data_IF_629954620165
#
_entry.id   IF_629954620165
#
_cell.length_a   1.000
_cell.length_b   1.000
_cell.length_c   1.000
_cell.angle_alpha   90.00
_cell.angle_beta   90.00
_cell.angle_gamma   90.00
#
_symmetry.space_group_name_H-M   'P 1'
#
loop_
_entity.id
_entity.type
_entity.pdbx_description
1 polymer ?
2 non-polymer ?
3 non-polymer ?
4 non-polymer ?
5 non-polymer ?
6 water ?
#
# COMPACT_ATOMS: atom_id res chain seq x y z
N UNK A 20 4.78 27.32 -18.88
CA UNK A 20 4.77 27.49 -17.42
C UNK A 20 5.89 26.76 -16.68
N UNK A 21 6.37 25.65 -17.24
CA UNK A 21 7.41 24.88 -16.57
C UNK A 21 8.81 25.47 -16.75
N UNK A 22 8.91 26.77 -16.48
CA UNK A 22 10.13 27.45 -16.07
C UNK A 22 10.51 26.88 -14.72
N UNK A 23 9.50 26.46 -13.97
CA UNK A 23 9.69 25.68 -12.78
C UNK A 23 10.35 24.38 -13.17
N UNK A 24 11.27 23.92 -12.36
CA UNK A 24 12.12 22.82 -12.73
C UNK A 24 11.60 21.45 -12.32
N UNK A 25 11.72 20.51 -13.25
CA UNK A 25 11.34 19.10 -13.09
C UNK A 25 12.57 18.24 -12.99
N UNK A 26 12.75 17.53 -11.88
CA UNK A 26 13.80 16.51 -11.80
C UNK A 26 13.22 15.14 -12.12
N UNK A 27 13.82 14.42 -13.06
CA UNK A 27 13.37 13.07 -13.36
C UNK A 27 14.39 12.16 -12.70
N UNK A 28 13.95 11.43 -11.69
CA UNK A 28 14.81 10.63 -10.84
C UNK A 28 14.73 9.19 -11.29
N UNK A 29 15.88 8.60 -11.57
CA UNK A 29 15.95 7.28 -12.17
C UNK A 29 16.96 6.41 -11.43
N UNK A 30 16.45 5.40 -10.72
CA UNK A 30 17.34 4.46 -10.05
C UNK A 30 17.82 3.45 -11.08
N UNK A 31 19.11 3.13 -11.08
CA UNK A 31 19.61 2.13 -12.02
C UNK A 31 20.50 1.07 -11.37
N UNK A 32 20.45 -0.12 -11.94
CA UNK A 32 21.43 -1.15 -11.63
C UNK A 32 21.57 -2.07 -12.83
N UNK A 33 22.75 -2.02 -13.44
CA UNK A 33 23.02 -2.71 -14.70
C UNK A 33 21.99 -2.35 -15.78
N UNK A 34 21.62 -1.08 -15.86
CA UNK A 34 20.91 -0.55 -17.02
C UNK A 34 21.90 0.17 -17.90
N UNK A 35 21.81 -0.09 -19.19
CA UNK A 35 22.91 0.24 -20.09
C UNK A 35 22.56 0.89 -21.38
N UNK A 36 22.02 -0.01 -22.18
CA UNK A 36 21.56 0.31 -23.49
C UNK A 36 20.42 1.30 -23.41
N UNK A 37 19.54 1.08 -22.42
CA UNK A 37 18.33 1.89 -22.29
C UNK A 37 18.62 3.36 -22.19
N UNK A 38 19.72 3.71 -21.51
CA UNK A 38 20.11 5.10 -21.36
C UNK A 38 19.98 5.89 -22.66
N UNK A 39 20.44 5.31 -23.76
CA UNK A 39 20.33 5.97 -25.05
C UNK A 39 18.87 6.23 -25.42
N UNK A 40 18.04 5.20 -25.43
CA UNK A 40 16.66 5.42 -25.84
C UNK A 40 15.85 6.05 -24.71
N UNK A 41 16.28 5.82 -23.46
CA UNK A 41 15.63 6.46 -22.33
C UNK A 41 15.78 7.97 -22.43
N UNK A 42 17.02 8.44 -22.44
CA UNK A 42 17.28 9.88 -22.44
C UNK A 42 16.73 10.55 -23.69
N UNK A 43 16.84 9.85 -24.81
CA UNK A 43 16.26 10.34 -26.06
C UNK A 43 14.75 10.58 -25.91
N UNK A 44 14.02 9.57 -25.45
CA UNK A 44 12.57 9.68 -25.36
C UNK A 44 12.09 10.66 -24.29
N UNK A 45 12.80 10.74 -23.17
CA UNK A 45 12.56 11.77 -22.15
C UNK A 45 12.68 13.19 -22.70
N UNK A 46 13.82 13.46 -23.35
CA UNK A 46 14.11 14.78 -23.92
C UNK A 46 13.06 15.17 -24.93
N UNK A 47 12.73 14.25 -25.83
CA UNK A 47 11.67 14.47 -26.80
C UNK A 47 10.34 14.88 -26.13
N UNK A 48 9.96 14.15 -25.08
CA UNK A 48 8.72 14.41 -24.35
C UNK A 48 8.74 15.73 -23.57
N UNK A 49 9.89 16.06 -22.97
CA UNK A 49 10.02 17.26 -22.15
C UNK A 49 10.66 18.44 -22.88
N UNK A 50 10.49 18.44 -24.20
CA UNK A 50 11.14 19.37 -25.09
C UNK A 50 11.08 20.85 -24.67
N UNK A 51 12.26 21.45 -24.48
CA UNK A 51 12.35 22.87 -24.21
C UNK A 51 11.93 23.30 -22.82
N UNK A 52 11.38 22.35 -22.04
CA UNK A 52 11.05 22.59 -20.64
C UNK A 52 12.30 22.53 -19.79
N UNK A 53 12.23 23.20 -18.65
CA UNK A 53 13.33 23.20 -17.72
C UNK A 53 13.33 21.87 -16.96
N UNK A 54 14.30 21.01 -17.27
CA UNK A 54 14.36 19.72 -16.60
C UNK A 54 15.80 19.20 -16.45
N UNK A 55 15.99 18.35 -15.45
CA UNK A 55 17.21 17.60 -15.27
C UNK A 55 16.85 16.12 -15.07
N UNK A 56 17.83 15.26 -15.35
CA UNK A 56 17.72 13.85 -15.06
C UNK A 56 18.70 13.52 -13.95
N UNK A 57 18.25 12.76 -12.96
CA UNK A 57 19.08 12.43 -11.81
C UNK A 57 19.21 10.92 -11.73
N UNK A 58 20.27 10.37 -12.30
CA UNK A 58 20.55 8.93 -12.23
C UNK A 58 21.21 8.58 -10.90
N UNK A 59 20.63 7.64 -10.16
CA UNK A 59 21.25 7.20 -8.90
C UNK A 59 21.61 5.72 -8.97
N UNK A 60 22.90 5.44 -9.18
CA UNK A 60 23.39 4.07 -9.40
C UNK A 60 24.23 3.54 -8.25
N UNK A 61 23.99 2.30 -7.85
CA UNK A 61 24.70 1.73 -6.72
C UNK A 61 25.91 0.92 -7.20
N UNK A 62 26.86 1.65 -7.79
CA UNK A 62 28.12 1.10 -8.33
C UNK A 62 27.89 -0.16 -9.17
N UNK A 63 27.21 0.01 -10.30
CA UNK A 63 26.94 -1.12 -11.18
C UNK A 63 28.25 -1.77 -11.60
N UNK A 64 28.34 -3.11 -11.54
CA UNK A 64 29.55 -3.73 -12.11
C UNK A 64 29.65 -3.41 -13.60
N UNK A 65 28.50 -3.47 -14.22
CA UNK A 65 28.25 -3.10 -15.60
C UNK A 65 28.50 -1.59 -15.86
N UNK A 66 29.36 -1.30 -16.83
CA UNK A 66 29.59 0.04 -17.42
C UNK A 66 29.07 1.25 -16.62
N UNK A 67 27.77 1.58 -16.51
CA UNK A 67 27.43 2.95 -16.07
C UNK A 67 27.14 3.24 -14.60
N UNK A 68 27.98 4.12 -14.08
CA UNK A 68 27.53 5.35 -13.51
C UNK A 68 28.06 6.31 -14.59
N UNK A 69 29.04 5.84 -15.37
CA UNK A 69 29.73 6.73 -16.29
C UNK A 69 29.27 6.69 -17.76
N UNK A 70 28.51 5.68 -18.18
CA UNK A 70 27.92 5.79 -19.51
C UNK A 70 26.91 6.94 -19.49
N UNK A 71 26.28 7.14 -18.34
CA UNK A 71 25.30 8.19 -18.19
C UNK A 71 25.99 9.53 -18.27
N UNK A 72 27.25 9.57 -17.88
CA UNK A 72 28.03 10.80 -17.91
C UNK A 72 28.47 11.23 -19.32
N UNK A 73 28.64 10.30 -20.24
CA UNK A 73 28.96 10.70 -21.61
C UNK A 73 27.74 11.29 -22.29
N UNK A 74 26.57 10.90 -21.83
CA UNK A 74 25.31 11.40 -22.37
C UNK A 74 24.98 12.76 -21.75
N UNK A 75 25.73 13.14 -20.70
CA UNK A 75 25.66 14.48 -20.11
C UNK A 75 26.00 15.59 -21.12
N UNK A 76 26.73 15.23 -22.17
CA UNK A 76 27.13 16.23 -23.16
C UNK A 76 25.94 16.55 -24.06
N UNK A 77 25.03 15.59 -24.19
CA UNK A 77 23.86 15.76 -25.06
C UNK A 77 22.58 16.04 -24.25
N UNK A 78 22.62 15.72 -22.95
CA UNK A 78 21.44 15.78 -22.09
C UNK A 78 21.74 16.29 -20.69
N UNK A 79 20.81 17.05 -20.10
CA UNK A 79 21.02 17.58 -18.74
C UNK A 79 20.92 16.46 -17.70
N UNK A 80 22.06 15.83 -17.42
CA UNK A 80 22.13 14.65 -16.58
C UNK A 80 23.07 14.85 -15.40
N UNK A 81 22.57 14.57 -14.20
CA UNK A 81 23.40 14.51 -13.01
C UNK A 81 23.52 13.04 -12.62
N UNK A 82 24.74 12.57 -12.39
CA UNK A 82 24.95 11.16 -12.05
C UNK A 82 25.45 11.00 -10.62
N UNK A 83 24.96 9.98 -9.94
CA UNK A 83 25.31 9.69 -8.57
C UNK A 83 25.68 8.23 -8.42
N UNK A 84 26.87 7.96 -7.88
CA UNK A 84 27.23 6.60 -7.52
C UNK A 84 27.26 6.47 -6.00
N UNK A 85 26.44 5.59 -5.50
CA UNK A 85 26.50 5.20 -4.10
C UNK A 85 27.27 3.88 -4.11
N UNK A 86 28.31 3.80 -3.31
CA UNK A 86 29.12 2.59 -3.29
C UNK A 86 29.10 1.98 -1.91
N UNK A 87 28.82 2.82 -0.91
CA UNK A 87 28.65 2.37 0.47
C UNK A 87 27.29 1.69 0.62
N UNK A 88 26.33 2.20 -0.15
CA UNK A 88 24.90 1.92 0.04
C UNK A 88 24.25 1.20 -1.15
N UNK A 89 23.12 0.54 -0.90
CA UNK A 89 22.42 -0.22 -1.94
C UNK A 89 20.91 -0.34 -1.65
N UNK A 90 20.09 -0.50 -2.68
CA UNK A 90 18.65 -0.56 -2.50
C UNK A 90 17.84 0.43 -3.33
N UNK A 91 16.71 -0.04 -3.85
CA UNK A 91 15.85 0.73 -4.77
C UNK A 91 15.24 1.97 -4.12
N UNK A 92 14.47 1.77 -3.06
CA UNK A 92 13.84 2.87 -2.33
C UNK A 92 14.88 3.80 -1.78
N UNK A 93 15.98 3.23 -1.30
CA UNK A 93 17.07 4.01 -0.76
C UNK A 93 17.65 4.98 -1.82
N UNK A 94 17.79 4.48 -3.05
CA UNK A 94 18.28 5.27 -4.18
C UNK A 94 17.39 6.49 -4.47
N UNK A 95 16.09 6.28 -4.39
CA UNK A 95 15.11 7.32 -4.64
C UNK A 95 15.12 8.34 -3.51
N UNK A 96 15.38 7.90 -2.28
CA UNK A 96 15.55 8.83 -1.17
C UNK A 96 16.73 9.76 -1.49
N UNK A 97 17.82 9.17 -1.98
CA UNK A 97 19.01 9.91 -2.37
C UNK A 97 18.73 10.87 -3.52
N UNK A 98 17.94 10.41 -4.49
CA UNK A 98 17.59 11.21 -5.64
C UNK A 98 16.77 12.42 -5.22
N UNK A 99 15.91 12.24 -4.21
CA UNK A 99 15.13 13.34 -3.68
C UNK A 99 16.05 14.43 -3.16
N UNK A 100 17.09 14.01 -2.43
CA UNK A 100 17.97 14.93 -1.71
C UNK A 100 18.83 15.74 -2.69
N UNK A 101 19.23 15.10 -3.78
CA UNK A 101 20.13 15.68 -4.75
C UNK A 101 19.41 16.45 -5.84
N UNK A 102 18.14 16.15 -6.05
CA UNK A 102 17.35 16.89 -7.03
C UNK A 102 17.16 18.36 -6.58
N UNK A 103 17.15 19.28 -7.54
CA UNK A 103 16.90 20.67 -7.24
C UNK A 103 15.58 21.17 -7.81
N UNK A 104 14.83 20.28 -8.48
CA UNK A 104 13.57 20.67 -9.09
C UNK A 104 12.45 21.03 -8.14
N UNK A 105 11.40 21.64 -8.68
CA UNK A 105 10.17 21.97 -7.96
C UNK A 105 9.21 20.76 -7.96
N UNK A 106 9.30 19.97 -9.03
CA UNK A 106 8.53 18.79 -9.25
C UNK A 106 9.51 17.63 -9.48
N UNK A 107 9.26 16.54 -8.77
CA UNK A 107 10.00 15.30 -8.89
C UNK A 107 9.19 14.34 -9.75
N UNK A 108 9.86 13.69 -10.72
CA UNK A 108 9.27 12.53 -11.38
C UNK A 108 10.14 11.31 -11.11
N UNK A 109 9.52 10.19 -10.75
CA UNK A 109 10.26 8.95 -10.47
C UNK A 109 9.85 7.89 -11.48
N UNK A 110 10.85 7.18 -12.01
CA UNK A 110 10.60 6.18 -13.04
C UNK A 110 11.77 5.22 -13.19
N UNK A 111 11.52 4.15 -13.93
CA UNK A 111 12.52 3.13 -14.19
C UNK A 111 13.21 3.37 -15.53
N UNK A 112 14.43 2.86 -15.63
CA UNK A 112 15.28 3.08 -16.81
C UNK A 112 14.97 2.14 -17.99
N UNK A 113 14.35 0.98 -17.73
CA UNK A 113 14.20 -0.08 -18.75
C UNK A 113 13.13 0.16 -19.82
N UNK A 114 12.45 1.30 -19.75
CA UNK A 114 11.39 1.71 -20.71
C UNK A 114 10.06 0.93 -20.55
N UNK A 115 9.89 0.26 -19.42
CA UNK A 115 8.55 -0.22 -19.07
C UNK A 115 7.64 0.96 -18.73
N UNK A 116 8.22 2.00 -18.13
CA UNK A 116 7.57 3.28 -17.96
C UNK A 116 7.89 4.18 -19.16
N UNK A 117 6.88 4.52 -19.95
CA UNK A 117 7.03 5.41 -21.11
C UNK A 117 7.21 6.89 -20.74
N UNK A 118 8.36 7.50 -21.13
CA UNK A 118 8.58 8.92 -20.89
C UNK A 118 7.51 9.80 -21.53
N UNK A 119 6.82 9.25 -22.52
CA UNK A 119 5.82 10.04 -23.24
C UNK A 119 4.62 10.42 -22.39
N UNK A 120 4.42 9.78 -21.25
CA UNK A 120 3.29 10.17 -20.40
C UNK A 120 3.71 11.07 -19.23
N UNK A 121 5.02 11.24 -19.05
CA UNK A 121 5.54 12.25 -18.12
C UNK A 121 4.83 13.60 -18.31
N UNK A 122 4.59 14.03 -19.57
CA UNK A 122 3.84 15.30 -19.62
C UNK A 122 2.48 15.24 -18.91
N UNK A 123 1.72 14.15 -19.07
CA UNK A 123 0.42 14.00 -18.40
C UNK A 123 0.53 14.05 -16.86
N UNK A 124 1.61 13.52 -16.30
CA UNK A 124 1.84 13.54 -14.85
C UNK A 124 2.02 14.95 -14.33
N UNK A 125 2.98 15.69 -14.91
CA UNK A 125 3.31 17.02 -14.42
C UNK A 125 2.15 17.91 -14.72
N UNK A 126 1.42 17.60 -15.79
CA UNK A 126 0.22 18.38 -16.08
C UNK A 126 -0.77 18.25 -14.91
N UNK A 127 -0.99 17.01 -14.47
CA UNK A 127 -1.83 16.74 -13.30
C UNK A 127 -1.30 17.49 -12.08
N UNK A 128 0.03 17.58 -11.94
CA UNK A 128 0.57 18.29 -10.78
C UNK A 128 0.27 19.80 -10.85
N UNK A 129 0.31 20.34 -12.06
CA UNK A 129 0.12 21.78 -12.27
C UNK A 129 -1.34 22.14 -11.96
N UNK A 130 -2.23 21.27 -12.41
CA UNK A 130 -3.67 21.40 -12.19
C UNK A 130 -4.10 21.30 -10.74
N UNK A 131 -3.15 21.13 -9.81
CA UNK A 131 -3.46 21.13 -8.39
C UNK A 131 -3.24 19.84 -7.60
N UNK A 132 -2.82 18.78 -8.24
CA UNK A 132 -2.52 17.57 -7.48
C UNK A 132 -1.13 17.66 -6.86
N UNK A 133 -1.00 17.22 -5.61
CA UNK A 133 0.30 17.16 -4.96
C UNK A 133 1.09 15.95 -5.42
N UNK A 134 0.34 14.94 -5.84
CA UNK A 134 0.90 13.65 -6.27
C UNK A 134 0.11 13.11 -7.46
N UNK A 135 0.85 12.69 -8.48
CA UNK A 135 0.24 12.10 -9.66
C UNK A 135 0.87 10.73 -9.88
N UNK A 136 0.06 9.69 -9.85
CA UNK A 136 0.60 8.34 -9.94
C UNK A 136 0.37 7.83 -11.35
N UNK A 137 1.36 7.12 -11.88
CA UNK A 137 1.21 6.39 -13.13
C UNK A 137 0.61 5.04 -12.79
N UNK A 138 -0.61 4.81 -13.28
CA UNK A 138 -1.40 3.67 -12.79
C UNK A 138 -1.79 2.64 -13.86
N UNK A 139 -1.35 1.41 -13.66
CA UNK A 139 -1.78 0.31 -14.51
C UNK A 139 -3.27 -0.03 -14.38
N UNK A 140 -3.91 0.33 -13.27
CA UNK A 140 -5.20 -0.27 -12.97
C UNK A 140 -6.37 0.68 -12.84
N UNK A 141 -6.19 1.92 -13.27
CA UNK A 141 -7.34 2.81 -13.33
C UNK A 141 -7.91 2.65 -14.74
N UNK A 142 -9.10 3.20 -14.99
CA UNK A 142 -9.69 3.14 -16.31
C UNK A 142 -8.78 3.80 -17.37
N UNK A 143 -8.33 2.98 -18.32
CA UNK A 143 -7.44 3.43 -19.37
C UNK A 143 -6.13 2.68 -19.26
N UNK A 144 -5.68 2.50 -18.03
CA UNK A 144 -4.43 1.81 -17.76
C UNK A 144 -4.35 0.44 -18.38
N UNK A 145 -3.13 0.03 -18.74
CA UNK A 145 -2.89 -1.28 -19.34
C UNK A 145 -1.55 -1.82 -18.90
N UNK A 146 -1.38 -3.13 -19.06
CA UNK A 146 -0.08 -3.75 -18.85
C UNK A 146 0.06 -4.88 -19.86
N UNK A 147 0.87 -4.65 -20.87
CA UNK A 147 0.87 -5.50 -22.06
C UNK A 147 1.64 -6.80 -21.88
N UNK A 148 1.11 -7.86 -22.50
CA UNK A 148 1.73 -9.18 -22.54
C UNK A 148 1.90 -9.80 -21.15
N UNK A 149 0.84 -9.70 -20.34
CA UNK A 149 0.77 -10.38 -19.05
C UNK A 149 -0.40 -11.35 -18.97
N UNK A 150 -0.13 -12.57 -18.45
CA UNK A 150 -1.19 -13.54 -18.12
C UNK A 150 -2.13 -12.96 -17.06
N UNK A 151 -3.38 -13.42 -16.99
CA UNK A 151 -4.33 -12.83 -16.05
C UNK A 151 -4.18 -13.39 -14.64
N UNK A 152 -3.54 -14.56 -14.52
CA UNK A 152 -3.12 -15.08 -13.22
C UNK A 152 -2.12 -14.09 -12.60
N UNK A 153 -1.12 -13.69 -13.41
CA UNK A 153 -0.09 -12.70 -13.04
C UNK A 153 -0.67 -11.32 -12.69
N UNK A 154 -1.65 -10.90 -13.49
CA UNK A 154 -2.27 -9.62 -13.31
C UNK A 154 -3.10 -9.61 -12.02
N UNK A 155 -3.70 -10.74 -11.66
CA UNK A 155 -4.59 -10.75 -10.52
C UNK A 155 -3.87 -10.98 -9.20
N UNK A 156 -2.77 -11.74 -9.20
CA UNK A 156 -1.94 -11.80 -8.00
C UNK A 156 -1.39 -10.40 -7.72
N UNK A 157 -1.18 -9.62 -8.77
CA UNK A 157 -0.73 -8.24 -8.65
C UNK A 157 -1.79 -7.38 -7.96
N UNK A 158 -2.98 -7.31 -8.54
CA UNK A 158 -4.12 -6.68 -7.91
C UNK A 158 -4.45 -7.31 -6.54
N UNK A 159 -4.17 -8.60 -6.39
CA UNK A 159 -4.36 -9.27 -5.12
C UNK A 159 -3.44 -8.77 -4.02
N UNK A 160 -2.14 -8.75 -4.30
CA UNK A 160 -1.16 -8.21 -3.35
C UNK A 160 -1.47 -6.73 -3.06
N UNK A 161 -1.91 -6.00 -4.08
CA UNK A 161 -2.27 -4.61 -3.87
C UNK A 161 -3.45 -4.48 -2.90
N UNK A 162 -4.54 -5.21 -3.20
CA UNK A 162 -5.72 -5.27 -2.34
C UNK A 162 -5.37 -5.51 -0.88
N UNK A 163 -4.36 -6.32 -0.62
CA UNK A 163 -3.95 -6.49 0.76
C UNK A 163 -3.50 -5.17 1.39
N UNK A 164 -2.76 -4.34 0.64
CA UNK A 164 -2.40 -3.01 1.11
C UNK A 164 -3.57 -2.05 1.19
N UNK A 165 -4.47 -2.06 0.22
CA UNK A 165 -5.62 -1.15 0.24
C UNK A 165 -6.55 -1.45 1.44
N UNK A 166 -6.60 -2.71 1.86
CA UNK A 166 -7.45 -3.04 2.98
C UNK A 166 -6.74 -2.77 4.31
N UNK A 167 -5.47 -3.15 4.41
CA UNK A 167 -4.69 -2.98 5.67
C UNK A 167 -4.35 -1.54 6.04
N UNK A 168 -4.32 -0.66 5.03
CA UNK A 168 -3.99 0.74 5.24
C UNK A 168 -5.11 1.59 4.68
N UNK A 169 -6.14 1.88 5.50
CA UNK A 169 -7.32 2.64 5.08
C UNK A 169 -6.98 3.92 4.29
N UNK A 170 -5.85 4.53 4.58
CA UNK A 170 -5.46 5.75 3.89
C UNK A 170 -5.34 5.60 2.36
N UNK A 171 -4.96 4.41 1.89
CA UNK A 171 -4.76 4.21 0.46
C UNK A 171 -5.82 3.28 -0.13
N UNK A 172 -6.98 3.27 0.51
CA UNK A 172 -8.06 2.37 0.16
C UNK A 172 -8.48 2.61 -1.30
N UNK A 173 -8.44 3.89 -1.72
CA UNK A 173 -9.00 4.30 -3.02
C UNK A 173 -7.91 4.41 -4.13
N UNK A 174 -6.68 4.04 -3.79
CA UNK A 174 -5.58 4.09 -4.73
C UNK A 174 -5.45 2.76 -5.44
N UNK A 175 -5.74 2.72 -6.74
CA UNK A 175 -5.69 1.44 -7.45
C UNK A 175 -4.31 0.90 -7.82
N UNK A 176 -3.24 1.71 -7.71
CA UNK A 176 -1.89 1.18 -7.98
C UNK A 176 -0.86 1.82 -7.05
N UNK A 177 -0.98 1.60 -5.73
CA UNK A 177 -0.05 2.23 -4.78
C UNK A 177 1.36 1.60 -4.79
N UNK A 178 1.59 0.57 -5.58
CA UNK A 178 2.92 -0.05 -5.66
C UNK A 178 3.74 0.37 -6.90
N UNK A 179 3.15 1.26 -7.70
CA UNK A 179 3.75 1.78 -8.92
C UNK A 179 5.09 2.50 -8.67
N UNK A 180 6.06 2.29 -9.56
CA UNK A 180 7.35 2.96 -9.47
C UNK A 180 7.41 4.19 -10.36
N UNK A 181 6.25 4.59 -10.88
CA UNK A 181 6.11 5.65 -11.85
C UNK A 181 5.14 6.72 -11.35
N UNK A 182 5.69 7.85 -10.87
CA UNK A 182 4.88 8.92 -10.31
C UNK A 182 5.58 10.28 -10.32
N UNK A 183 4.81 11.34 -10.08
CA UNK A 183 5.36 12.68 -9.89
C UNK A 183 4.75 13.25 -8.62
N UNK A 184 5.52 14.12 -7.97
CA UNK A 184 5.09 14.83 -6.76
C UNK A 184 5.78 16.18 -6.70
N UNK A 185 5.05 17.17 -6.24
CA UNK A 185 5.66 18.40 -5.79
C UNK A 185 6.71 18.11 -4.75
N UNK A 186 7.80 18.85 -4.83
CA UNK A 186 8.89 18.78 -3.87
C UNK A 186 8.44 18.83 -2.40
N UNK A 187 7.39 19.60 -2.11
CA UNK A 187 6.91 19.84 -0.76
C UNK A 187 6.39 18.57 -0.08
N UNK A 188 5.82 17.68 -0.88
CA UNK A 188 5.27 16.44 -0.37
C UNK A 188 6.31 15.69 0.44
N UNK A 189 7.56 15.67 0.02
CA UNK A 189 8.56 14.92 0.76
C UNK A 189 9.60 15.72 1.51
N UNK A 190 9.36 17.00 1.67
CA UNK A 190 10.31 17.87 2.34
C UNK A 190 10.15 17.78 3.83
N UNK A 191 11.22 17.48 4.53
CA UNK A 191 11.19 17.46 5.97
C UNK A 191 10.55 16.20 6.49
N UNK A 192 10.30 15.29 5.57
CA UNK A 192 9.68 13.99 5.85
C UNK A 192 10.74 12.91 5.91
N UNK A 193 10.69 12.08 6.94
CA UNK A 193 11.61 10.97 7.07
C UNK A 193 11.05 9.72 6.41
N UNK A 194 11.66 9.32 5.30
CA UNK A 194 11.21 8.15 4.59
C UNK A 194 12.09 6.96 4.91
N UNK A 195 11.45 5.85 5.21
CA UNK A 195 12.15 4.61 5.50
C UNK A 195 12.85 4.10 4.25
N UNK A 196 14.19 3.97 4.31
CA UNK A 196 15.02 3.50 3.20
C UNK A 196 14.88 2.02 2.84
N UNK A 197 14.31 1.19 3.70
CA UNK A 197 14.19 -0.24 3.38
C UNK A 197 13.12 -0.52 2.33
N UNK A 198 13.45 -1.36 1.36
CA UNK A 198 12.47 -1.93 0.48
C UNK A 198 12.44 -1.53 -0.99
N UNK A 199 11.29 -1.72 -1.61
CA UNK A 199 11.13 -1.42 -3.03
C UNK A 199 9.92 -0.51 -3.30
N UNK A 200 9.11 -0.26 -2.29
CA UNK A 200 7.85 0.44 -2.52
C UNK A 200 7.86 1.83 -1.92
N UNK A 201 8.59 2.73 -2.57
CA UNK A 201 8.77 4.10 -2.09
C UNK A 201 7.44 4.83 -2.20
N UNK A 202 6.65 4.56 -3.24
CA UNK A 202 5.38 5.28 -3.43
C UNK A 202 4.48 5.07 -2.22
N UNK A 203 4.43 3.83 -1.73
CA UNK A 203 3.59 3.52 -0.58
C UNK A 203 4.06 4.28 0.67
N UNK A 204 5.37 4.30 0.92
CA UNK A 204 5.94 5.12 2.00
C UNK A 204 5.47 6.56 1.89
N UNK A 205 5.46 7.11 0.68
CA UNK A 205 5.06 8.51 0.50
C UNK A 205 3.56 8.71 0.74
N UNK A 206 2.74 7.77 0.29
CA UNK A 206 1.29 7.90 0.45
C UNK A 206 0.92 7.86 1.92
N UNK A 207 1.69 7.13 2.71
CA UNK A 207 1.47 7.07 4.13
C UNK A 207 2.15 8.23 4.88
N UNK A 208 3.40 8.57 4.54
CA UNK A 208 4.15 9.52 5.36
C UNK A 208 4.26 10.94 4.82
N UNK A 209 3.80 11.16 3.60
CA UNK A 209 4.04 12.43 2.93
C UNK A 209 2.98 13.46 3.21
N UNK A 210 3.25 14.70 2.80
CA UNK A 210 2.31 15.82 3.01
C UNK A 210 1.59 16.17 1.74
N UNK A 211 0.30 15.93 1.70
CA UNK A 211 -0.49 16.17 0.50
C UNK A 211 -1.98 16.19 0.85
N UNK A 212 -2.78 16.64 -0.12
CA UNK A 212 -4.24 16.70 0.03
C UNK A 212 -4.91 16.14 -1.19
N UNK A 213 -4.21 16.17 -2.32
CA UNK A 213 -4.80 15.59 -3.51
C UNK A 213 -3.80 14.66 -4.21
N UNK A 214 -4.31 13.49 -4.56
CA UNK A 214 -3.60 12.51 -5.36
C UNK A 214 -4.48 12.16 -6.53
N UNK A 215 -3.90 12.06 -7.72
CA UNK A 215 -4.64 11.56 -8.86
C UNK A 215 -3.89 10.38 -9.43
N UNK A 216 -4.61 9.52 -10.13
CA UNK A 216 -4.00 8.40 -10.82
C UNK A 216 -4.15 8.65 -12.31
N UNK A 217 -3.06 8.42 -13.03
CA UNK A 217 -2.99 8.75 -14.44
C UNK A 217 -2.75 7.43 -15.18
N UNK A 218 -3.68 7.06 -16.06
CA UNK A 218 -3.53 5.80 -16.81
C UNK A 218 -2.33 5.79 -17.77
N UNK A 219 -1.58 4.70 -17.81
CA UNK A 219 -0.55 4.53 -18.81
C UNK A 219 -0.43 3.04 -19.14
N UNK A 220 0.43 2.72 -20.10
CA UNK A 220 0.62 1.32 -20.47
C UNK A 220 1.98 0.84 -19.98
N UNK A 221 1.96 -0.20 -19.14
CA UNK A 221 3.20 -0.81 -18.67
C UNK A 221 3.80 -1.56 -19.85
N UNK A 222 5.03 -1.20 -20.20
CA UNK A 222 5.64 -1.70 -21.42
C UNK A 222 6.53 -2.88 -21.15
N UNK A 223 6.93 -3.54 -22.23
CA UNK A 223 7.86 -4.64 -22.10
C UNK A 223 9.25 -4.06 -21.88
N UNK A 224 9.98 -4.63 -20.93
CA UNK A 224 11.38 -4.31 -20.80
C UNK A 224 12.06 -4.67 -22.09
N UNK A 225 12.56 -3.65 -22.77
CA UNK A 225 13.22 -3.81 -24.05
C UNK A 225 14.44 -4.71 -23.95
N UNK A 226 15.43 -4.27 -23.17
CA UNK A 226 16.70 -4.97 -23.10
C UNK A 226 17.28 -4.99 -21.71
N UNK A 227 18.09 -5.99 -21.42
CA UNK A 227 18.67 -6.15 -20.08
C UNK A 227 17.99 -7.22 -19.22
N UNK A 228 18.63 -7.78 -18.17
CA UNK A 228 18.25 -8.83 -17.21
C UNK A 228 17.38 -8.33 -16.05
N UNK A 229 16.35 -9.04 -15.35
CA UNK A 229 15.42 -8.46 -14.39
C UNK A 229 16.00 -8.64 -12.99
N UNK A 230 16.11 -7.39 -12.25
CA UNK A 230 16.67 -7.50 -10.92
C UNK A 230 15.68 -7.46 -9.77
N UNK A 231 14.38 -7.74 -9.94
CA UNK A 231 13.53 -7.76 -8.77
C UNK A 231 12.73 -9.03 -8.64
N UNK A 232 12.06 -9.31 -9.75
CA UNK A 232 11.21 -10.47 -9.70
C UNK A 232 11.97 -11.75 -9.47
N UNK A 233 11.65 -12.47 -8.39
CA UNK A 233 10.82 -11.96 -7.31
C UNK A 233 11.47 -12.03 -5.95
N UNK A 234 11.79 -10.67 -5.56
CA UNK A 234 12.19 -10.62 -4.18
C UNK A 234 11.21 -9.78 -3.37
N UNK A 235 10.38 -9.04 -4.08
CA UNK A 235 9.58 -7.99 -3.47
C UNK A 235 8.54 -8.44 -2.45
N UNK A 236 7.87 -9.54 -2.73
CA UNK A 236 6.61 -9.88 -2.05
C UNK A 236 6.70 -9.99 -0.52
N UNK A 237 7.72 -10.66 0.01
CA UNK A 237 7.90 -10.68 1.45
C UNK A 237 8.28 -9.36 2.08
N UNK A 238 9.15 -8.62 1.42
CA UNK A 238 9.52 -7.31 1.90
C UNK A 238 8.28 -6.47 1.92
N UNK A 239 7.43 -6.68 0.93
CA UNK A 239 6.23 -5.90 0.76
C UNK A 239 5.25 -6.13 1.91
N UNK A 240 5.13 -7.37 2.37
CA UNK A 240 4.34 -7.66 3.56
C UNK A 240 5.00 -7.05 4.78
N UNK A 241 6.31 -7.24 4.94
CA UNK A 241 7.00 -6.64 6.09
C UNK A 241 6.85 -5.13 6.08
N UNK A 242 6.77 -4.57 4.88
CA UNK A 242 6.61 -3.13 4.70
C UNK A 242 5.23 -2.66 5.15
N UNK A 243 4.20 -3.38 4.71
CA UNK A 243 2.83 -3.14 5.13
C UNK A 243 2.69 -3.20 6.66
N UNK A 244 3.37 -4.14 7.30
CA UNK A 244 3.33 -4.25 8.75
C UNK A 244 3.94 -3.00 9.38
N UNK A 245 5.11 -2.57 8.91
CA UNK A 245 5.73 -1.32 9.36
C UNK A 245 4.82 -0.11 9.20
N UNK A 246 4.13 -0.03 8.06
CA UNK A 246 3.21 1.07 7.84
C UNK A 246 1.97 0.99 8.76
N UNK A 247 1.44 -0.23 8.98
CA UNK A 247 0.32 -0.45 9.90
C UNK A 247 0.66 0.07 11.29
N UNK A 248 1.91 -0.15 11.73
CA UNK A 248 2.42 0.32 13.02
C UNK A 248 2.44 1.83 13.07
N UNK A 249 3.15 2.43 12.13
CA UNK A 249 3.19 3.85 12.01
C UNK A 249 1.78 4.49 12.03
N UNK A 250 0.84 3.87 11.34
CA UNK A 250 -0.50 4.46 11.18
C UNK A 250 -1.44 4.27 12.36
N UNK A 251 -1.02 3.49 13.36
CA UNK A 251 -1.86 3.20 14.50
C UNK A 251 -2.74 1.96 14.34
N UNK A 252 -2.72 1.36 13.15
CA UNK A 252 -3.59 0.21 12.89
C UNK A 252 -3.23 -0.99 13.77
N UNK A 253 -1.94 -1.23 13.99
CA UNK A 253 -1.57 -2.37 14.84
C UNK A 253 -2.11 -2.17 16.25
N UNK A 254 -1.97 -0.96 16.79
CA UNK A 254 -2.56 -0.63 18.09
C UNK A 254 -4.09 -0.81 18.15
N UNK A 255 -4.82 -0.47 17.09
CA UNK A 255 -6.27 -0.73 17.10
C UNK A 255 -6.59 -2.23 17.16
N UNK A 256 -5.78 -3.04 16.48
CA UNK A 256 -6.04 -4.46 16.38
C UNK A 256 -5.84 -5.08 17.74
N UNK A 257 -4.81 -4.66 18.45
CA UNK A 257 -4.53 -5.19 19.79
C UNK A 257 -5.66 -4.86 20.76
N UNK A 258 -6.20 -3.64 20.68
CA UNK A 258 -7.34 -3.29 21.52
C UNK A 258 -8.59 -4.06 21.12
N UNK A 259 -8.78 -4.20 19.81
CA UNK A 259 -9.94 -4.92 19.32
C UNK A 259 -9.93 -6.38 19.85
N UNK A 260 -8.74 -6.99 19.92
CA UNK A 260 -8.56 -8.36 20.42
C UNK A 260 -8.77 -8.51 21.93
N UNK A 261 -8.31 -7.50 22.65
CA UNK A 261 -8.46 -7.44 24.08
C UNK A 261 -9.94 -7.33 24.39
N UNK A 262 -10.61 -6.41 23.70
CA UNK A 262 -12.06 -6.30 23.81
C UNK A 262 -12.77 -7.62 23.41
N UNK A 263 -12.30 -8.27 22.34
CA UNK A 263 -12.78 -9.59 21.93
C UNK A 263 -12.73 -10.64 23.02
N UNK A 264 -11.61 -10.66 23.73
CA UNK A 264 -11.48 -11.59 24.85
C UNK A 264 -12.52 -11.28 25.89
N UNK A 265 -12.72 -9.99 26.16
CA UNK A 265 -13.64 -9.65 27.23
C UNK A 265 -15.03 -10.15 26.84
N UNK A 266 -15.35 -10.08 25.55
CA UNK A 266 -16.63 -10.56 25.05
C UNK A 266 -16.85 -12.05 25.26
N UNK A 267 -15.82 -12.85 24.97
CA UNK A 267 -15.90 -14.28 25.23
C UNK A 267 -16.22 -14.59 26.69
N UNK A 268 -15.56 -13.89 27.61
CA UNK A 268 -15.82 -14.03 29.04
C UNK A 268 -17.24 -13.60 29.42
N UNK A 269 -17.69 -12.52 28.82
CA UNK A 269 -19.00 -11.98 29.19
C UNK A 269 -20.09 -12.92 28.68
N UNK A 270 -19.85 -13.49 27.51
CA UNK A 270 -20.76 -14.42 26.89
C UNK A 270 -20.98 -15.65 27.79
N UNK A 271 -19.88 -16.21 28.29
CA UNK A 271 -19.95 -17.39 29.15
C UNK A 271 -20.54 -17.03 30.51
N UNK A 272 -20.17 -15.86 31.01
CA UNK A 272 -20.61 -15.38 32.30
C UNK A 272 -22.11 -15.23 32.37
N UNK A 273 -22.72 -14.71 31.31
CA UNK A 273 -24.18 -14.64 31.27
C UNK A 273 -24.78 -16.02 30.99
N UNK A 274 -24.05 -16.88 30.28
CA UNK A 274 -24.57 -18.19 29.95
C UNK A 274 -24.73 -19.02 31.23
N UNK A 275 -23.70 -19.01 32.07
CA UNK A 275 -23.74 -19.69 33.35
C UNK A 275 -24.80 -19.08 34.26
N UNK A 276 -24.94 -17.76 34.19
CA UNK A 276 -25.89 -17.07 35.04
C UNK A 276 -27.32 -17.46 34.72
N UNK A 277 -27.62 -17.66 33.44
CA UNK A 277 -29.00 -17.88 33.03
C UNK A 277 -29.53 -19.29 33.34
N UNK A 278 -28.64 -20.27 33.47
CA UNK A 278 -29.07 -21.65 33.72
C UNK A 278 -29.43 -21.88 35.19
N UNK A 279 -28.81 -21.11 36.09
CA UNK A 279 -29.08 -21.23 37.52
C UNK A 279 -30.12 -20.21 37.95
N UNK A 280 -30.66 -19.48 36.97
CA UNK A 280 -31.75 -18.53 37.21
C UNK A 280 -33.07 -19.10 36.72
N UNK A 281 -33.01 -20.28 36.10
CA UNK A 281 -34.21 -20.96 35.63
C UNK A 281 -34.24 -21.19 34.13
N UNK A 282 -33.61 -20.30 33.37
CA UNK A 282 -33.68 -20.36 31.92
C UNK A 282 -32.96 -21.59 31.38
N UNK A 283 -33.68 -22.38 30.55
CA UNK A 283 -33.10 -23.54 29.85
C UNK A 283 -31.84 -23.19 29.07
N UNK A 284 -30.98 -24.17 28.85
CA UNK A 284 -29.67 -23.96 28.26
C UNK A 284 -29.68 -23.31 26.87
N UNK A 285 -30.42 -23.86 25.91
CA UNK A 285 -30.36 -23.32 24.53
C UNK A 285 -31.32 -22.18 24.24
N UNK A 286 -32.10 -21.78 25.23
CA UNK A 286 -32.83 -20.53 25.15
C UNK A 286 -31.94 -19.41 25.73
N UNK A 287 -31.03 -19.81 26.62
CA UNK A 287 -30.16 -18.88 27.33
C UNK A 287 -29.01 -18.37 26.46
N UNK A 288 -28.62 -19.21 25.50
CA UNK A 288 -27.47 -18.96 24.64
C UNK A 288 -27.58 -17.62 23.92
N UNK A 289 -28.80 -17.26 23.53
CA UNK A 289 -29.02 -16.10 22.68
C UNK A 289 -28.91 -14.75 23.41
N UNK A 290 -29.56 -14.60 24.58
CA UNK A 290 -29.34 -13.37 25.34
C UNK A 290 -27.88 -13.22 25.74
N UNK A 291 -27.20 -14.33 25.94
CA UNK A 291 -25.81 -14.29 26.37
C UNK A 291 -24.93 -13.73 25.25
N UNK A 292 -25.22 -14.13 24.02
CA UNK A 292 -24.37 -13.79 22.89
C UNK A 292 -24.65 -12.33 22.54
N UNK A 293 -25.90 -11.92 22.62
CA UNK A 293 -26.26 -10.56 22.33
C UNK A 293 -25.62 -9.59 23.33
N UNK A 294 -25.56 -9.98 24.60
CA UNK A 294 -24.95 -9.12 25.60
C UNK A 294 -23.44 -9.01 25.35
N UNK A 295 -22.82 -10.10 24.93
CA UNK A 295 -21.40 -10.08 24.60
C UNK A 295 -21.13 -9.19 23.39
N UNK A 296 -22.06 -9.18 22.43
CA UNK A 296 -21.93 -8.34 21.24
C UNK A 296 -22.03 -6.88 21.61
N UNK A 297 -23.00 -6.56 22.45
CA UNK A 297 -23.16 -5.20 22.96
C UNK A 297 -21.97 -4.78 23.81
N UNK A 298 -21.50 -5.68 24.68
CA UNK A 298 -20.27 -5.41 25.42
C UNK A 298 -19.13 -5.03 24.46
N UNK A 299 -18.91 -5.85 23.42
CA UNK A 299 -17.85 -5.62 22.47
C UNK A 299 -18.00 -4.29 21.75
N UNK A 300 -19.24 -3.94 21.43
CA UNK A 300 -19.48 -2.66 20.76
C UNK A 300 -19.14 -1.46 21.65
N UNK A 301 -19.55 -1.54 22.92
CA UNK A 301 -19.34 -0.44 23.86
C UNK A 301 -17.86 -0.13 24.04
N UNK A 302 -17.02 -1.15 24.28
CA UNK A 302 -15.61 -0.85 24.51
C UNK A 302 -14.89 -0.41 23.23
N UNK A 303 -15.29 -0.95 22.08
CA UNK A 303 -14.66 -0.55 20.83
C UNK A 303 -14.99 0.92 20.44
N UNK A 304 -16.23 1.35 20.72
CA UNK A 304 -16.69 2.69 20.37
C UNK A 304 -15.97 3.74 21.24
N UNK A 305 -15.75 3.46 22.52
CA UNK A 305 -15.09 4.41 23.42
C UNK A 305 -13.60 4.16 23.66
N UNK A 306 -13.01 3.16 23.01
CA UNK A 306 -11.59 2.91 23.24
C UNK A 306 -10.91 2.61 21.90
N UNK A 307 -11.17 1.45 21.32
CA UNK A 307 -10.53 1.04 20.08
C UNK A 307 -10.67 2.08 18.94
N UNK A 308 -11.91 2.50 18.68
CA UNK A 308 -12.17 3.40 17.57
C UNK A 308 -12.77 4.76 18.06
N UNK A 309 -12.49 5.17 19.30
CA UNK A 309 -13.02 6.43 19.86
C UNK A 309 -12.80 7.66 18.95
N UNK A 310 -11.69 7.64 18.23
CA UNK A 310 -11.29 8.80 17.43
C UNK A 310 -11.93 8.84 16.04
N UNK A 311 -12.63 7.79 15.61
CA UNK A 311 -13.17 7.82 14.24
C UNK A 311 -14.64 7.43 14.16
N UNK A 312 -15.36 7.76 15.23
CA UNK A 312 -16.82 7.71 15.30
C UNK A 312 -17.51 8.75 14.40
N UNK A 313 -18.53 8.33 13.67
CA UNK A 313 -19.24 9.15 12.72
C UNK A 313 -20.69 8.75 12.80
N UNK A 314 -21.57 9.69 12.48
CA UNK A 314 -22.99 9.41 12.43
C UNK A 314 -23.54 8.98 13.77
N UNK A 315 -24.74 8.42 13.69
CA UNK A 315 -25.46 7.92 14.82
C UNK A 315 -24.82 6.68 15.44
N UNK A 316 -24.94 6.61 16.76
CA UNK A 316 -24.40 5.52 17.52
C UNK A 316 -25.20 4.25 17.20
N UNK A 317 -26.45 4.40 16.77
CA UNK A 317 -27.29 3.24 16.43
C UNK A 317 -26.87 2.64 15.09
N UNK A 318 -26.60 3.49 14.11
CA UNK A 318 -26.08 3.03 12.83
C UNK A 318 -24.81 2.18 12.99
N UNK A 319 -23.88 2.64 13.84
CA UNK A 319 -22.69 1.87 14.13
C UNK A 319 -23.01 0.57 14.89
N UNK A 320 -23.96 0.59 15.81
CA UNK A 320 -24.32 -0.64 16.54
C UNK A 320 -24.79 -1.73 15.57
N UNK A 321 -25.72 -1.36 14.71
CA UNK A 321 -26.22 -2.23 13.67
C UNK A 321 -25.13 -2.80 12.76
N UNK A 322 -24.24 -1.95 12.26
CA UNK A 322 -23.14 -2.40 11.40
C UNK A 322 -22.17 -3.33 12.15
N UNK A 323 -22.01 -3.07 13.43
CA UNK A 323 -21.15 -3.88 14.27
C UNK A 323 -21.69 -5.32 14.36
N UNK A 324 -23.03 -5.44 14.34
CA UNK A 324 -23.67 -6.76 14.32
C UNK A 324 -23.39 -7.56 13.06
N UNK A 325 -23.46 -6.90 11.91
CA UNK A 325 -23.06 -7.49 10.64
C UNK A 325 -21.65 -8.03 10.69
N UNK A 326 -20.72 -7.24 11.20
CA UNK A 326 -19.34 -7.68 11.35
C UNK A 326 -19.24 -8.87 12.31
N UNK A 327 -20.03 -8.91 13.39
CA UNK A 327 -19.99 -10.04 14.34
C UNK A 327 -20.52 -11.34 13.74
N UNK A 328 -21.67 -11.26 13.08
CA UNK A 328 -22.22 -12.40 12.37
C UNK A 328 -21.28 -12.82 11.24
N UNK A 329 -20.70 -11.90 10.48
CA UNK A 329 -19.75 -12.30 9.42
C UNK A 329 -18.61 -13.09 10.00
N UNK A 330 -18.17 -12.68 11.18
CA UNK A 330 -17.13 -13.38 11.88
C UNK A 330 -17.57 -14.79 12.21
N UNK A 331 -18.80 -14.93 12.69
CA UNK A 331 -19.31 -16.25 13.09
C UNK A 331 -19.34 -17.24 11.90
N UNK A 332 -19.88 -16.79 10.76
CA UNK A 332 -19.93 -17.56 9.53
C UNK A 332 -18.54 -17.96 9.03
N UNK A 333 -17.62 -17.01 8.97
CA UNK A 333 -16.28 -17.31 8.54
C UNK A 333 -15.68 -18.40 9.46
N UNK A 334 -15.86 -18.26 10.77
CA UNK A 334 -15.38 -19.25 11.72
C UNK A 334 -15.97 -20.67 11.43
N UNK A 335 -17.28 -20.74 11.17
CA UNK A 335 -17.96 -21.98 10.85
C UNK A 335 -17.39 -22.65 9.61
N UNK A 336 -17.28 -21.87 8.54
CA UNK A 336 -16.87 -22.38 7.23
C UNK A 336 -15.43 -22.84 7.22
N UNK A 337 -14.57 -22.01 7.78
CA UNK A 337 -13.13 -22.32 7.83
C UNK A 337 -12.88 -23.59 8.62
N UNK A 338 -13.55 -23.71 9.75
CA UNK A 338 -13.42 -24.87 10.60
C UNK A 338 -13.76 -26.13 9.80
N UNK A 339 -14.95 -26.19 9.22
CA UNK A 339 -15.32 -27.41 8.51
C UNK A 339 -14.44 -27.64 7.29
N UNK A 340 -13.98 -26.57 6.66
CA UNK A 340 -13.13 -26.81 5.51
C UNK A 340 -11.84 -27.44 6.00
N UNK A 341 -11.31 -27.00 7.13
CA UNK A 341 -10.04 -27.55 7.58
C UNK A 341 -10.22 -29.00 8.02
N UNK A 342 -11.39 -29.33 8.57
CA UNK A 342 -11.66 -30.70 8.99
C UNK A 342 -11.64 -31.68 7.81
N UNK A 343 -12.28 -31.28 6.71
CA UNK A 343 -12.31 -32.07 5.49
C UNK A 343 -10.93 -32.25 4.89
N UNK A 344 -10.11 -31.22 5.00
CA UNK A 344 -8.71 -31.25 4.57
C UNK A 344 -7.86 -32.07 5.56
N UNK A 345 -8.49 -32.65 6.58
CA UNK A 345 -7.74 -33.43 7.55
C UNK A 345 -6.85 -32.73 8.56
N UNK A 346 -7.09 -31.45 8.83
CA UNK A 346 -6.35 -30.74 9.89
C UNK A 346 -6.92 -31.19 11.25
N UNK A 347 -6.05 -31.35 12.24
CA UNK A 347 -6.50 -31.63 13.61
C UNK A 347 -7.54 -30.60 14.04
N UNK A 348 -8.54 -31.02 14.79
CA UNK A 348 -9.70 -30.17 15.06
C UNK A 348 -9.45 -29.01 16.03
N UNK A 349 -8.28 -28.98 16.65
CA UNK A 349 -7.93 -27.91 17.60
C UNK A 349 -7.17 -26.82 16.85
N UNK A 350 -6.35 -27.24 15.92
CA UNK A 350 -5.76 -26.29 15.00
C UNK A 350 -6.89 -25.65 14.17
N UNK A 351 -7.82 -26.47 13.69
CA UNK A 351 -8.92 -26.00 12.84
C UNK A 351 -9.80 -24.99 13.59
N UNK A 352 -9.91 -25.20 14.89
CA UNK A 352 -10.71 -24.36 15.76
C UNK A 352 -9.99 -23.03 16.01
N UNK A 353 -8.67 -23.10 16.20
CA UNK A 353 -7.81 -21.93 16.41
C UNK A 353 -7.73 -21.02 15.20
N UNK A 354 -7.49 -21.60 14.03
CA UNK A 354 -7.51 -20.85 12.78
C UNK A 354 -8.88 -20.22 12.55
N UNK A 355 -9.92 -20.98 12.88
CA UNK A 355 -11.27 -20.49 12.75
C UNK A 355 -11.43 -19.20 13.52
N UNK A 356 -11.08 -19.22 14.81
CA UNK A 356 -11.23 -18.05 15.68
C UNK A 356 -10.37 -16.87 15.23
N UNK A 357 -9.15 -17.14 14.77
CA UNK A 357 -8.26 -16.06 14.34
C UNK A 357 -8.72 -15.39 13.01
N UNK A 358 -9.22 -16.17 12.06
CA UNK A 358 -9.75 -15.62 10.79
C UNK A 358 -11.07 -14.85 11.01
N UNK A 359 -11.81 -15.25 12.03
CA UNK A 359 -13.02 -14.57 12.43
C UNK A 359 -12.71 -13.24 13.09
N UNK A 360 -11.60 -13.21 13.81
CA UNK A 360 -11.16 -11.97 14.45
C UNK A 360 -10.69 -11.02 13.36
N UNK A 361 -9.93 -11.55 12.40
CA UNK A 361 -9.42 -10.74 11.31
C UNK A 361 -10.55 -10.18 10.48
N UNK A 362 -11.49 -11.01 10.06
CA UNK A 362 -12.62 -10.48 9.28
C UNK A 362 -13.49 -9.46 10.07
N UNK A 363 -13.73 -9.70 11.36
CA UNK A 363 -14.50 -8.72 12.15
C UNK A 363 -13.74 -7.40 12.17
N UNK A 364 -12.42 -7.46 12.37
CA UNK A 364 -11.67 -6.24 12.43
C UNK A 364 -11.79 -5.46 11.14
N UNK A 365 -11.59 -6.15 10.00
CA UNK A 365 -11.57 -5.48 8.71
C UNK A 365 -12.90 -4.77 8.43
N UNK A 366 -13.99 -5.46 8.69
CA UNK A 366 -15.30 -4.93 8.40
C UNK A 366 -15.68 -3.81 9.34
N UNK A 367 -15.23 -3.91 10.59
CA UNK A 367 -15.44 -2.81 11.51
C UNK A 367 -14.62 -1.58 11.09
N UNK A 368 -13.36 -1.77 10.74
CA UNK A 368 -12.49 -0.67 10.39
C UNK A 368 -12.93 0.04 9.10
N UNK A 369 -13.59 -0.69 8.22
CA UNK A 369 -13.87 -0.21 6.85
C UNK A 369 -15.31 0.15 6.64
N UNK A 370 -16.17 -0.32 7.56
CA UNK A 370 -17.60 -0.10 7.45
C UNK A 370 -18.19 0.53 8.70
N UNK A 371 -18.09 -0.15 9.85
CA UNK A 371 -18.71 0.33 11.08
C UNK A 371 -18.14 1.69 11.47
N UNK A 372 -16.82 1.80 11.46
CA UNK A 372 -16.14 3.04 11.80
C UNK A 372 -15.27 3.48 10.62
N UNK A 373 -15.88 3.67 9.44
CA UNK A 373 -15.09 3.90 8.23
C UNK A 373 -14.54 5.31 8.17
N UNK A 374 -13.37 5.43 7.54
CA UNK A 374 -12.69 6.70 7.35
C UNK A 374 -12.40 6.91 5.84
X LIG B 1 20.28 2.24 -7.38
X LIG B 1 19.49 1.07 -7.56
X LIG B 1 19.57 -0.03 -6.64
X LIG B 1 18.58 0.99 -8.68
X LIG B 1 17.77 -0.18 -8.88
X LIG B 1 17.84 -1.25 -8.01
X LIG B 1 18.78 -1.16 -6.83
X LIG B 1 18.87 -2.08 -6.04
X LIG B 1 16.97 -2.20 -8.45
X LIG B 1 16.37 -1.73 -9.60
X LIG B 1 16.88 -0.47 -9.86
X LIG B 1 16.25 -0.02 -10.93
X LIG B 1 16.33 -0.86 -12.17
X LIG B 1 17.60 -0.44 -12.82
X LIG B 1 15.25 -0.46 -12.82
X LIG B 1 15.40 0.86 -13.38
X LIG B 1 14.08 -0.37 -11.69
X LIG B 1 14.69 0.01 -10.62
X LIG B 1 13.33 -1.69 -11.40
X LIG B 1 13.98 -2.86 -11.87
X LIG B 1 13.09 -3.83 -12.71
X LIG B 1 13.85 -5.11 -12.91
X LIG B 1 12.70 -3.27 -14.03
X LIG B 1 11.77 -4.12 -11.87
X LIG B 1 10.26 -4.46 -12.32
X LIG B 1 9.91 -4.14 -13.76
X LIG B 1 10.11 -5.96 -12.13
X LIG B 1 9.28 -3.69 -11.29
X LIG B 1 8.61 -2.45 -11.57
X LIG B 1 7.15 -2.61 -11.46
X LIG B 1 6.66 -2.78 -10.08
X LIG B 1 5.18 -2.81 -10.08
X LIG B 1 4.77 -3.34 -11.31
X LIG B 1 9.11 -1.40 -10.60
X LIG B 1 8.63 -0.10 -11.05
X LIG B 1 8.62 -1.64 -9.21
X LIG B 1 9.16 -0.61 -8.32
X LIG B 1 7.15 -1.69 -9.14
X LIG B 1 6.73 -1.99 -7.79
X LIG C 1 11.18 -3.48 -15.23
X LIG D 1 -16.31 -8.30 18.01
X LIG E 1 -10.76 -7.64 30.32
X LIG E 1 -10.08 -7.51 31.38
X LIG E 1 -11.52 -8.90 30.46
X LIG E 1 -9.82 -7.76 29.18
X LIG E 1 -11.67 -6.51 30.18
X LIG E 1 -11.01 -5.38 29.36
X LIG E 1 -12.03 -4.58 28.57
X LIG E 1 -12.05 -3.12 29.01
X LIG E 1 -10.92 -2.34 28.36
X LIG E 1 -11.27 -0.86 28.43
X LIG E 1 -10.01 0.01 28.37
X LIG E 1 -10.22 1.32 29.13
X LIG E 1 -11.19 2.26 28.42
X LIG E 1 -10.61 3.67 28.49
X LIG E 1 -11.64 4.76 28.26
X LIG E 1 -10.97 5.97 27.63
X LIG F 1 -17.99 -22.89 36.58
X LIG F 1 -17.02 -23.48 37.09
X LIG F 1 -18.95 -23.89 36.09
X LIG F 1 -17.52 -22.09 35.42
X LIG F 1 -18.65 -22.07 37.59
X LIG F 1 -18.03 -20.67 37.60
X LIG F 1 -18.99 -19.62 38.17
X LIG F 1 -19.49 -18.72 37.04
X LIG F 1 -18.80 -17.36 37.04
X LIG F 1 -19.67 -16.32 37.72
X LIG F 1 -20.63 -15.68 36.73
X LIG F 1 -20.74 -14.17 36.97
X LIG F 1 -21.84 -13.51 36.14
X LIG F 1 -21.34 -12.23 35.48
X LIG F 1 -22.33 -11.68 34.46
X LIG F 1 -21.65 -11.33 33.15
X LIG G 1 -23.03 -33.44 11.21
X LIG G 1 -22.99 -34.65 10.86
X LIG G 1 -23.49 -33.40 12.61
X LIG G 1 -23.98 -32.69 10.36
X LIG G 1 -21.70 -32.84 11.11
X LIG G 1 -20.87 -33.68 10.12
X LIG G 1 -20.63 -33.00 8.77
X LIG G 1 -20.92 -31.50 8.81
X LIG G 1 -20.64 -30.81 7.48
X LIG G 1 -20.59 -29.30 7.64
X LIG G 1 -20.92 -28.54 6.35
X LIG G 1 -19.71 -27.76 5.81
X LIG G 1 -20.11 -26.41 5.21
X LIG G 1 -19.06 -25.85 4.23
X LIG G 1 -19.54 -24.54 3.58
X LIG G 1 -18.85 -24.23 2.26
X LIG H 1 -6.42 3.15 29.78
X LIG H 1 -7.34 3.35 30.60
X LIG H 1 -5.44 4.24 29.88
X LIG H 1 -6.99 3.16 28.41
X LIG H 1 -5.75 1.88 30.05
X LIG H 1 -6.74 0.75 29.76
X LIG H 1 -6.12 -0.39 28.96
X LIG H 1 -5.54 -1.47 29.87
X LIG H 1 -5.20 -2.74 29.09
X LIG H 1 -6.37 -3.71 29.04
X LIG H 1 -5.99 -5.09 29.59
X LIG H 1 -4.62 -5.53 29.09
X LIG H 1 -4.41 -7.01 29.33
X LIG H 1 -4.05 -7.80 28.06
X LIG H 1 -4.01 -9.29 28.35
X LIG H 1 -5.33 -9.97 27.98
X LIG I 1 -18.68 -13.39 20.83
X LIG I 1 -19.11 -12.25 21.14
X LIG I 1 -18.15 -14.03 22.04
X LIG I 1 -17.60 -13.27 19.83
X LIG I 1 -19.78 -14.20 20.33
X LIG I 1 -20.15 -13.64 18.97
X LIG I 1 -20.69 -14.75 18.08
X LIG I 1 -22.02 -14.32 17.45
X LIG I 1 -22.78 -15.58 17.08
X LIG I 1 -24.08 -15.30 16.36
X LIG I 1 -24.73 -16.63 15.95
X LIG I 1 -25.49 -16.53 14.63
X LIG I 1 -26.97 -16.84 14.82
X LIG I 1 -27.85 -15.59 14.73
X LIG I 1 -29.29 -15.95 14.36
X LIG I 1 -30.03 -14.78 13.70
#
# INVERSE_FOLDING_TARGET
>A
MHHHHHHSSGVDLGTENLYFQSMKVSVIIPTYNERENLEELFSRIDNALQGLNYEIVVVDDDSPDRTWEKAQELSSKYPVKVIRRTKEKGLSSAVIRGFKEASGDVFVVMDADLQHPPEVIPKLIEAIKNGSDIAIGSRYVKGGKVENWPFYRKLISKGAIMVGRIALPKIRDIKDPVSGFFALRKEVVEGVELNPIGFKILMEILIKGKYSKVVEVPFTFGIRARGESKLKGKTIFEYLRHIYRLMKWEGEIDRIVKFSIVGLSGILVNEGFLWLFVNLGIPKEIAVIPAVELSILNNFFWNDIWTFKDIRRGSIFSRLLKFHIAALSGAVVNFIVYWILLFLGIHYLIANLVGIVLSFGVRYVINRHVTWAT
>B hetero
1 GDD N2 C2 N1 N3 C4 C5 C6 O6 N7 C8 N9 C1' C2' O2' C3' O3' C4' O4' C5' O5' PA O1A O2A O3A PB O2B O3B O1B C11 O51 C51 C61 O6A C21 O21 C31 O31 C41 O41
>C hetero
1 MN MN
>D hetero
1 CL CL
>E hetero
1 LDA N1 O1 CM1 CM2 C1 C2 C3 C4 C5 C6 C7 C8 C9 C10 C11 C12
>F hetero
1 LDA N1 O1 CM1 CM2 C1 C2 C3 C4 C5 C6 C7 C8 C9 C10 C11 C12
>G hetero
1 LDA N1 O1 CM1 CM2 C1 C2 C3 C4 C5 C6 C7 C8 C9 C10 C11 C12
>H hetero
1 LDA N1 O1 CM1 CM2 C1 C2 C3 C4 C5 C6 C7 C8 C9 C10 C11 C12
>I hetero
1 LDA N1 O1 CM1 CM2 C1 C2 C3 C4 C5 C6 C7 C8 C9 C10 C11 C12
#
